data_IF_081011684514
#
_entry.id   IF_081011684514
#
_cell.length_a   1.000
_cell.length_b   1.000
_cell.length_c   1.000
_cell.angle_alpha   90.00
_cell.angle_beta   90.00
_cell.angle_gamma   90.00
#
_symmetry.space_group_name_H-M   'P 1'
#
loop_
_entity.id
_entity.type
_entity.pdbx_description
1 polymer ?
#
# COMPACT_ATOMS: atom_id res chain seq x y z
N UNK A 1 -28.56 19.57 -11.99
CA UNK A 1 -28.03 19.04 -11.17
C UNK A 1 -27.06 17.83 -11.47
N UNK A 2 -25.95 18.17 -11.79
CA UNK A 2 -25.04 16.92 -12.43
C UNK A 2 -24.35 15.95 -11.31
N UNK A 3 -25.30 14.81 -11.37
CA UNK A 3 -24.76 13.67 -10.55
C UNK A 3 -23.98 12.88 -11.05
N UNK A 4 -23.09 13.22 -10.85
CA UNK A 4 -21.73 12.08 -11.56
C UNK A 4 -20.83 12.10 -10.31
N UNK A 5 -21.39 11.49 -9.02
CA UNK A 5 -20.95 11.58 -7.58
C UNK A 5 -20.04 10.00 -7.51
N UNK A 6 -19.76 9.53 -8.63
CA UNK A 6 -18.99 8.38 -8.38
C UNK A 6 -17.60 8.18 -7.51
N UNK A 7 -17.51 8.62 -6.19
CA UNK A 7 -16.35 8.70 -4.48
C UNK A 7 -15.02 7.47 -5.97
N UNK A 8 -14.11 8.22 -6.38
CA UNK A 8 -13.46 7.52 -6.92
C UNK A 8 -12.63 6.06 -6.10
N UNK A 9 -12.85 4.59 -6.85
CA UNK A 9 -12.03 3.70 -5.90
C UNK A 9 -10.87 3.90 -4.93
N UNK A 10 -10.75 3.39 -4.23
CA UNK A 10 -9.66 2.98 -3.24
C UNK A 10 -8.29 2.54 -3.74
N UNK A 11 -8.04 3.40 -4.59
CA UNK A 11 -6.66 2.77 -5.65
C UNK A 11 -5.38 2.52 -5.22
N UNK A 12 -5.06 3.19 -4.05
CA UNK A 12 -3.83 2.94 -3.20
C UNK A 12 -4.01 1.78 -2.16
N UNK A 13 -5.05 2.02 -1.49
CA UNK A 13 -5.35 0.63 -0.56
C UNK A 13 -5.26 -0.46 -1.20
N UNK A 14 -6.21 -0.59 -2.33
CA UNK A 14 -6.61 -1.99 -3.23
C UNK A 14 -5.34 -2.09 -4.03
N UNK A 15 -4.22 -1.61 -4.03
CA UNK A 15 -2.62 -1.85 -5.19
C UNK A 15 -2.00 -2.57 -3.35
N UNK A 16 -1.84 -2.21 -2.58
CA UNK A 16 -1.54 -2.44 -1.34
C UNK A 16 -1.77 -3.58 -0.80
N UNK A 17 -3.42 -3.89 -1.16
CA UNK A 17 -3.61 -5.19 -0.54
C UNK A 17 -3.88 -6.26 -1.89
N UNK A 18 -3.69 -6.26 -2.96
CA UNK A 18 -3.13 -6.94 -3.96
C UNK A 18 -1.71 -7.05 -3.59
N UNK A 19 -0.65 -6.22 -3.67
CA UNK A 19 0.73 -6.86 -3.24
C UNK A 19 0.34 -7.07 -2.07
N UNK A 20 0.24 -7.02 -1.03
CA UNK A 20 0.57 -7.88 -0.04
C UNK A 20 -0.21 -9.57 -0.02
N UNK A 21 -1.38 -9.48 -0.65
CA UNK A 21 -1.60 -10.83 -1.01
C UNK A 21 -0.69 -11.57 -1.65
N UNK A 22 -0.29 -11.00 -2.72
CA UNK A 22 1.11 -11.67 -3.38
C UNK A 22 2.00 -12.01 -2.72
N UNK A 23 2.40 -11.39 -2.35
CA UNK A 23 3.41 -11.55 -1.02
C UNK A 23 3.46 -13.18 0.00
N UNK A 24 1.82 -12.69 0.12
CA UNK A 24 1.49 -14.25 0.94
C UNK A 24 1.37 -15.29 0.55
N UNK A 25 0.85 -15.08 -0.74
CA UNK A 25 0.76 -16.27 -1.63
C UNK A 25 2.07 -17.25 -1.71
N UNK A 26 3.22 -15.82 -2.91
CA UNK A 26 4.30 -16.38 -2.51
C UNK A 26 5.14 -17.14 -1.68
N UNK A 27 5.19 -16.48 -0.40
CA UNK A 27 5.89 -17.05 0.90
C UNK A 27 5.10 -18.64 1.14
N UNK A 28 3.88 -18.46 0.82
CA UNK A 28 2.78 -19.96 1.60
C UNK A 28 3.67 -20.99 0.12
N UNK A 29 3.68 -20.41 -1.40
CA UNK A 29 4.19 -20.92 -2.18
C UNK A 29 5.91 -21.79 -1.43
N UNK A 30 6.73 -21.09 -1.53
CA UNK A 30 7.88 -20.83 -1.19
C UNK A 30 7.89 -22.39 -0.19
N UNK A 31 6.90 -22.10 1.33
CA UNK A 31 7.04 -23.02 2.30
C UNK A 31 6.45 -24.05 1.95
N UNK A 32 5.71 -24.35 0.98
CA UNK A 32 4.80 -25.63 0.68
C UNK A 32 6.31 -26.48 -0.23
N UNK A 33 6.95 -26.12 -1.25
CA UNK A 33 7.63 -26.19 -2.48
C UNK A 33 9.26 -26.71 -1.58
N UNK A 34 9.60 -26.09 -0.71
CA UNK A 34 10.61 -26.16 -0.01
C UNK A 34 12.12 -25.42 -1.02
N UNK A 35 11.67 -24.78 -2.20
CA UNK A 35 12.85 -24.27 -2.89
C UNK A 35 13.47 -23.43 -2.23
N UNK A 36 13.43 -22.60 -1.41
CA UNK A 36 13.58 -20.98 -0.70
C UNK A 36 13.95 -21.55 1.20
N UNK A 37 14.85 -20.96 1.17
CA UNK A 37 15.22 -21.03 2.97
C UNK A 37 13.67 -20.55 3.66
N UNK A 38 13.65 -21.20 4.65
CA UNK A 38 12.20 -20.84 5.49
C UNK A 38 12.42 -19.20 5.73
N UNK A 39 13.40 -18.93 6.03
CA UNK A 39 13.59 -17.38 6.63
C UNK A 39 13.12 -16.54 5.50
N UNK A 40 12.76 -16.61 4.03
CA UNK A 40 12.35 -16.03 2.90
C UNK A 40 10.61 -16.45 2.93
N UNK A 41 10.85 -17.11 2.98
CA UNK A 41 9.15 -17.66 3.30
C UNK A 41 8.57 -17.11 4.44
N UNK A 42 9.13 -17.10 5.75
CA UNK A 42 8.29 -16.56 6.87
C UNK A 42 8.26 -15.20 6.44
N UNK A 43 9.27 -14.10 6.11
CA UNK A 43 9.13 -12.71 5.45
C UNK A 43 8.18 -12.46 4.43
N UNK A 44 8.32 -13.03 3.68
CA UNK A 44 7.58 -12.87 1.92
C UNK A 44 6.09 -13.38 3.01
N UNK A 45 6.06 -14.01 3.73
CA UNK A 45 4.47 -14.10 4.16
C UNK A 45 3.69 -13.03 5.13
N UNK A 46 5.23 -12.56 6.50
CA UNK A 46 4.96 -12.03 7.31
C UNK A 46 4.63 -10.49 6.71
N UNK A 47 5.41 -9.95 6.12
CA UNK A 47 5.25 -8.78 5.26
C UNK A 47 4.04 -8.35 4.32
N UNK A 48 3.58 -9.63 3.44
CA UNK A 48 2.62 -10.00 2.63
C UNK A 48 1.04 -10.28 3.16
N UNK A 49 0.99 -10.58 4.83
CA UNK A 49 0.01 -10.28 5.71
C UNK A 49 -0.45 -8.93 6.27
N UNK A 50 1.14 -8.37 7.05
CA UNK A 50 1.05 -6.92 7.27
C UNK A 50 0.47 -6.07 6.35
N UNK A 51 1.10 -6.19 5.32
CA UNK A 51 0.59 -5.06 3.78
C UNK A 51 -0.69 -5.17 3.48
N UNK A 52 -1.31 -6.55 3.18
CA UNK A 52 -2.68 -6.66 3.02
C UNK A 52 -3.24 -6.30 4.26
N UNK A 53 -3.27 -5.95 5.53
CA UNK A 53 -3.88 -5.92 6.48
C UNK A 53 -3.80 -4.26 6.62
N UNK A 54 -2.77 -3.48 6.13
CA UNK A 54 -2.51 -1.94 6.28
C UNK A 54 -3.46 -1.65 4.83
N UNK A 55 -2.98 -2.42 3.88
CA UNK A 55 -3.82 -2.21 2.66
C UNK A 55 -5.54 -1.73 2.48
N UNK A 56 -6.26 -2.65 3.31
CA UNK A 56 -7.65 -3.14 3.91
C UNK A 56 -7.95 -1.86 4.57
N UNK A 57 -7.00 -1.01 5.37
CA UNK A 57 -6.99 -0.03 6.68
C UNK A 57 -6.92 1.05 5.73
N UNK A 58 -6.21 0.77 4.75
CA UNK A 58 -5.98 2.26 3.70
C UNK A 58 -7.25 2.41 2.70
N UNK A 59 -7.32 1.01 2.39
CA UNK A 59 -8.86 1.51 2.11
C UNK A 59 -10.23 2.18 2.18
N UNK A 60 -10.28 1.87 3.74
CA UNK A 60 -11.76 2.84 4.80
C UNK A 60 -11.10 3.82 4.71
N UNK A 61 -10.15 4.35 4.70
CA UNK A 61 -9.39 5.67 5.31
C UNK A 61 -9.51 6.49 4.03
N UNK A 62 -8.89 5.71 2.83
CA UNK A 62 -9.15 6.37 1.44
C UNK A 62 -10.65 6.74 1.01
N UNK A 63 -11.42 5.64 1.39
CA UNK A 63 -12.82 5.98 0.38
C UNK A 63 -13.74 7.03 1.63
N UNK A 64 -13.18 7.10 2.69
CA UNK A 64 -13.53 7.98 3.89
C UNK A 64 -13.64 9.78 3.66
N UNK A 65 -11.90 9.78 2.75
CA UNK A 65 -11.55 10.95 2.65
C UNK A 65 -11.65 11.24 1.81
N UNK A 66 -11.53 10.36 0.58
CA UNK A 66 -11.49 10.64 -0.82
C UNK A 66 -9.67 10.81 -1.19
N UNK A 67 -8.57 10.73 -0.48
CA UNK A 67 -7.70 10.42 -0.59
C UNK A 67 -6.72 10.14 0.43
N UNK A 68 -5.42 9.58 0.61
CA UNK A 68 -4.71 8.69 1.30
C UNK A 68 -4.01 10.00 2.48
N UNK A 69 -4.39 10.25 3.87
CA UNK A 69 -3.78 11.38 4.80
C UNK A 69 -2.00 11.04 4.16
N UNK A 70 -1.07 11.66 4.99
CA UNK A 70 0.58 12.48 5.34
C UNK A 70 1.31 11.14 5.78
N UNK A 71 0.27 11.07 7.09
CA UNK A 71 0.64 10.05 8.15
C UNK A 71 0.68 8.44 7.60
N UNK A 72 -0.49 8.39 6.97
CA UNK A 72 -0.94 6.98 6.75
C UNK A 72 0.36 6.66 5.58
N UNK A 73 0.65 8.02 4.31
CA UNK A 73 1.45 7.78 3.77
C UNK A 73 3.01 7.11 4.12
N UNK A 74 3.67 7.92 4.95
CA UNK A 74 4.32 7.78 5.84
C UNK A 74 4.82 6.60 6.60
N UNK A 75 3.57 5.79 6.95
CA UNK A 75 3.85 4.51 7.80
C UNK A 75 3.66 3.36 6.44
N UNK A 76 3.36 3.59 5.41
CA UNK A 76 3.24 2.64 4.30
C UNK A 76 4.72 2.78 3.82
N UNK A 77 5.64 4.01 3.48
CA UNK A 77 7.09 4.52 3.20
C UNK A 77 7.77 3.90 3.88
N UNK A 78 7.69 3.32 5.81
CA UNK A 78 8.52 2.40 6.77
C UNK A 78 8.14 1.53 6.81
N UNK A 79 7.07 1.15 6.34
CA UNK A 79 6.94 -0.48 6.47
C UNK A 79 7.80 -1.23 4.89
N UNK A 80 7.68 -0.34 3.74
CA UNK A 80 8.21 -0.59 2.22
C UNK A 80 9.85 -0.57 2.81
N UNK A 81 10.52 0.59 3.24
CA UNK A 81 11.63 0.54 3.56
C UNK A 81 12.34 0.22 4.79
N UNK A 82 11.87 -0.61 5.67
CA UNK A 82 11.72 -1.71 6.76
C UNK A 82 12.55 -3.28 5.76
N UNK A 83 10.74 -3.27 4.88
CA UNK A 83 11.27 -5.20 3.77
C UNK A 83 12.42 -4.21 3.35
N UNK A 84 12.88 -3.40 2.52
CA UNK A 84 13.62 -3.29 0.80
C UNK A 84 15.02 -3.42 2.01
N UNK A 85 15.42 -3.36 3.32
CA UNK A 85 16.58 -3.61 4.65
C UNK A 85 16.58 -5.19 4.90
N UNK A 86 16.00 -5.83 5.03
CA UNK A 86 15.79 -7.34 5.23
C UNK A 86 15.44 -8.05 3.89
N UNK A 87 14.80 -7.74 2.94
CA UNK A 87 14.64 -8.98 2.05
C UNK A 87 15.13 -8.40 0.55
N UNK A 88 14.37 -9.62 -0.44
CA UNK A 88 14.95 -8.80 -2.20
C UNK A 88 13.80 -7.73 -2.49
N UNK A 89 14.58 -7.00 -3.44
CA UNK A 89 14.28 -5.62 -3.46
C UNK A 89 12.95 -5.71 -4.46
N UNK A 90 12.17 -6.49 -5.10
CA UNK A 90 11.67 -6.76 -6.44
C UNK A 90 10.22 -6.66 -5.57
N UNK A 91 9.79 -7.35 -4.92
CA UNK A 91 8.33 -7.39 -4.35
C UNK A 91 8.30 -5.76 -4.01
N UNK A 92 8.98 -5.11 -2.63
CA UNK A 92 8.66 -3.89 -2.11
C UNK A 92 8.66 -2.57 -3.26
N UNK A 93 9.52 -3.22 -4.66
CA UNK A 93 9.30 -1.84 -5.50
C UNK A 93 8.23 -1.66 -5.78
N UNK A 94 7.28 -2.50 -6.23
CA UNK A 94 5.87 -2.89 -6.33
C UNK A 94 5.04 -1.46 -5.27
N UNK A 95 5.40 -1.35 -4.16
CA UNK A 95 4.71 -0.82 -3.20
C UNK A 95 5.03 0.77 -3.89
N UNK A 96 6.12 0.98 -4.23
CA UNK A 96 6.15 2.64 -4.69
C UNK A 96 4.85 3.18 -5.61
N UNK A 97 4.71 2.11 -6.67
CA UNK A 97 3.47 2.38 -7.51
C UNK A 97 1.99 3.00 -6.61
N UNK A 98 1.73 2.32 -5.48
CA UNK A 98 0.57 2.83 -4.68
C UNK A 98 0.68 4.08 -3.85
N UNK A 99 2.47 4.74 -3.48
CA UNK A 99 2.96 5.30 -2.80
C UNK A 99 2.78 6.41 -3.34
N UNK A 100 3.53 6.42 -4.35
CA UNK A 100 3.45 7.90 -5.72
C UNK A 100 1.96 7.99 -6.22
N UNK A 101 0.89 7.19 -6.67
CA UNK A 101 -0.17 8.02 -6.51
C UNK A 101 -0.65 8.42 -4.99
N UNK A 102 -0.82 8.00 -4.10
CA UNK A 102 -1.03 8.62 -3.01
C UNK A 102 -0.54 9.89 -2.25
N UNK A 103 0.84 9.75 -2.56
CA UNK A 103 1.48 11.12 -2.53
C UNK A 103 1.31 12.20 -3.29
N UNK A 104 0.87 11.83 -4.81
CA UNK A 104 0.35 12.35 -5.76
C UNK A 104 -1.36 13.29 -5.16
N UNK A 105 -2.33 12.10 -4.80
CA UNK A 105 -3.36 12.68 -4.47
C UNK A 105 -3.36 13.45 -3.06
N UNK A 106 -2.24 13.43 -2.00
CA UNK A 106 -2.44 14.02 -0.61
C UNK A 106 -1.82 15.32 -1.66
N UNK A 107 -0.57 15.45 -2.23
CA UNK A 107 -0.38 16.98 -2.64
C UNK A 107 -1.71 17.58 -3.32
N UNK A 108 -2.32 17.02 -4.41
CA UNK A 108 -3.16 17.79 -4.59
C UNK A 108 -4.63 18.58 -3.85
N UNK A 109 -4.72 17.33 -2.71
CA UNK A 109 -5.71 18.26 -1.84
C UNK A 109 -5.06 18.73 -0.91
N UNK A 110 -3.80 19.10 -0.22
CA UNK A 110 -3.22 20.33 0.19
C UNK A 110 -3.14 21.57 -0.94
N UNK A 111 -2.88 21.55 -1.44
CA UNK A 111 -2.77 23.01 -2.92
C UNK A 111 -4.02 23.12 -3.03
N UNK A 112 -5.27 22.84 -3.01
CA UNK A 112 -6.58 23.07 -2.69
C UNK A 112 -6.84 23.94 -1.54
N UNK A 113 -6.59 23.27 -0.53
CA UNK A 113 -6.57 23.53 0.74
C UNK A 113 -5.92 25.02 1.22
N UNK A 114 -4.88 25.16 0.75
CA UNK A 114 -4.09 26.06 0.53
C UNK A 114 -5.03 27.73 0.00
N UNK A 115 -5.27 27.15 -1.53
CA UNK A 115 -5.81 28.15 -2.41
C UNK A 115 -7.27 28.88 -1.65
N UNK A 116 -8.34 28.21 -0.98
CA UNK A 116 -9.32 29.04 -0.30
C UNK A 116 -9.11 29.60 0.96
N UNK A 117 -8.20 29.48 1.87
CA UNK A 117 -7.53 30.16 2.61
C UNK A 117 -6.57 31.59 2.62
N UNK A 118 -6.40 31.85 1.29
CA UNK A 118 -5.90 32.89 0.81
C UNK A 118 -6.71 34.14 0.32
#
# INVERSE_FOLDING_TARGET
>A
MNMNSKTPPPLVGSLLTVIGAGHTGLGVVDWLTKDQPTELSFWFTGFGVAGMALGVAVMEVERARGYVPGPVLAAVAAMTAFGLAFEPMSGFLTVLVPLGIGVAGWAKRRSVRTVHRG
#
